data_IF_078740095218
#
_entry.id   IF_078740095218
#
_cell.length_a   1.000
_cell.length_b   1.000
_cell.length_c   1.000
_cell.angle_alpha   90.00
_cell.angle_beta   90.00
_cell.angle_gamma   90.00
#
_symmetry.space_group_name_H-M   'P 1'
#
loop_
_entity.id
_entity.type
_entity.pdbx_description
1 polymer ?
#
# COMPACT_ATOMS: atom_id res chain seq x y z
N UNK A 1 14.45 2.56 -10.53
CA UNK A 1 14.64 2.02 -9.56
C UNK A 1 14.28 2.76 -8.17
N UNK A 2 13.06 2.07 -7.74
CA UNK A 2 12.53 2.64 -6.65
C UNK A 2 12.53 2.32 -5.15
N UNK A 3 12.34 2.89 -4.05
CA UNK A 3 12.54 2.22 -2.94
C UNK A 3 10.80 2.24 -2.17
N UNK A 4 10.83 1.21 -1.35
CA UNK A 4 9.36 0.97 -1.00
C UNK A 4 9.37 1.76 0.65
N UNK A 5 10.16 2.29 1.01
CA UNK A 5 10.21 2.98 2.36
C UNK A 5 9.93 4.44 1.61
N UNK A 6 10.71 4.81 0.69
CA UNK A 6 10.62 6.24 -0.05
C UNK A 6 8.92 6.39 -0.43
N UNK A 7 8.45 5.38 -0.88
CA UNK A 7 7.32 5.34 -1.62
C UNK A 7 6.36 5.76 -0.68
N UNK A 8 6.03 4.93 0.42
CA UNK A 8 5.49 4.68 1.85
C UNK A 8 5.51 6.36 1.94
N UNK A 9 6.45 6.81 2.83
CA UNK A 9 6.74 8.23 3.26
C UNK A 9 6.11 9.06 2.62
N UNK A 10 6.63 8.87 1.15
CA UNK A 10 5.79 10.28 0.08
C UNK A 10 4.46 9.87 0.29
N UNK A 11 3.94 8.71 -0.12
CA UNK A 11 2.07 8.58 -0.06
C UNK A 11 1.88 9.24 1.72
N UNK A 12 2.10 8.92 2.43
CA UNK A 12 1.84 9.50 4.28
C UNK A 12 2.16 10.75 4.03
N UNK A 13 3.11 11.51 3.68
CA UNK A 13 3.02 13.21 3.48
C UNK A 13 2.38 13.75 2.75
N UNK A 14 2.23 13.23 1.42
CA UNK A 14 0.75 13.63 0.23
C UNK A 14 -0.24 13.75 0.69
N UNK A 15 -0.79 12.58 1.25
CA UNK A 15 -2.14 12.36 1.58
C UNK A 15 -2.08 12.99 2.83
N UNK A 16 -1.92 13.32 3.98
CA UNK A 16 -1.48 13.86 5.48
C UNK A 16 -1.66 13.12 6.39
N UNK A 17 -1.69 11.29 6.05
CA UNK A 17 -1.63 10.44 7.19
C UNK A 17 -0.75 9.92 8.13
N UNK A 18 -1.50 9.62 8.76
CA UNK A 18 -0.56 9.24 10.03
C UNK A 18 -0.47 6.94 10.10
N UNK A 19 0.34 6.69 9.80
CA UNK A 19 0.62 5.20 9.76
C UNK A 19 0.17 4.88 11.44
N UNK A 20 -0.86 3.67 11.20
CA UNK A 20 -1.41 3.21 12.23
C UNK A 20 -0.45 2.05 12.71
N UNK A 21 -0.68 1.01 11.37
CA UNK A 21 -0.15 -0.62 11.46
C UNK A 21 0.04 -0.94 9.76
N UNK A 22 0.83 -1.24 9.34
CA UNK A 22 1.03 -2.12 8.04
C UNK A 22 1.79 -3.14 8.19
N UNK A 23 1.22 -4.10 7.22
CA UNK A 23 1.51 -5.27 6.49
C UNK A 23 1.86 -5.44 5.07
N UNK A 24 3.06 -5.59 4.86
CA UNK A 24 3.54 -5.70 3.55
C UNK A 24 4.06 -6.93 3.50
N UNK A 25 4.01 -7.49 1.57
CA UNK A 25 4.39 -8.91 1.44
C UNK A 25 4.66 -8.46 0.02
N UNK A 26 6.43 -8.23 -0.11
CA UNK A 26 7.18 -7.96 -1.05
C UNK A 26 7.23 -8.80 -2.01
N UNK A 27 7.21 -9.07 -2.77
CA UNK A 27 8.12 -9.97 -3.97
C UNK A 27 9.10 -9.90 -4.77
N UNK A 28 10.10 -9.83 -5.01
CA UNK A 28 11.84 -9.62 -5.39
C UNK A 28 12.23 -10.07 -6.70
N UNK A 29 11.82 -10.16 -7.48
CA UNK A 29 12.02 -11.37 -8.38
C UNK A 29 13.17 -10.83 -9.25
N UNK A 30 14.15 -11.11 -9.54
CA UNK A 30 15.64 -11.13 -10.28
C UNK A 30 15.21 -12.01 -11.78
N UNK A 31 16.23 -11.24 -12.53
CA UNK A 31 15.72 -11.88 -13.88
C UNK A 31 16.09 -13.70 -13.57
N UNK A 32 16.83 -13.99 -12.87
CA UNK A 32 16.90 -15.59 -12.90
C UNK A 32 15.73 -16.35 -12.29
N UNK A 33 15.24 -17.91 -12.85
CA UNK A 33 13.75 -18.36 -12.16
C UNK A 33 13.92 -18.79 -10.88
N UNK A 34 14.78 -18.53 -9.66
CA UNK A 34 15.71 -19.54 -8.79
C UNK A 34 15.56 -18.45 -7.89
N UNK A 35 16.04 -16.93 -7.60
CA UNK A 35 15.94 -16.07 -6.74
C UNK A 35 15.11 -15.49 -6.23
N UNK A 36 13.26 -15.66 -6.20
CA UNK A 36 12.28 -14.90 -5.58
C UNK A 36 13.01 -14.63 -4.30
N UNK A 37 13.10 -12.98 -3.43
CA UNK A 37 13.13 -13.01 -2.45
C UNK A 37 11.53 -12.93 -2.49
N UNK A 38 10.66 -13.22 -1.05
CA UNK A 38 9.64 -12.68 -0.33
C UNK A 38 10.37 -12.39 0.80
N UNK A 39 9.58 -10.61 1.47
CA UNK A 39 9.96 -10.70 2.46
C UNK A 39 8.13 -9.64 3.02
N UNK A 40 8.22 -10.13 4.13
CA UNK A 40 7.01 -9.76 5.22
C UNK A 40 7.17 -8.98 5.82
N UNK A 41 6.69 -7.35 6.15
CA UNK A 41 6.96 -6.51 6.92
C UNK A 41 5.70 -6.19 7.40
N UNK A 42 5.97 -6.70 8.97
CA UNK A 42 4.19 -6.40 9.68
C UNK A 42 4.93 -5.08 11.09
N UNK A 43 3.92 -4.32 11.07
CA UNK A 43 4.01 -3.10 12.32
C UNK A 43 3.03 -2.96 12.92
N UNK A 44 2.56 -3.66 14.17
CA UNK A 44 1.57 -3.47 14.68
C UNK A 44 0.68 -2.56 15.07
N UNK A 45 -0.33 -2.15 15.51
CA UNK A 45 -1.14 -1.42 16.31
C UNK A 45 -0.61 -1.06 17.27
N UNK A 46 -0.26 0.44 17.66
CA UNK A 46 0.52 0.70 19.38
C UNK A 46 2.28 0.35 19.14
N UNK A 47 2.47 0.37 17.97
CA UNK A 47 4.31 0.34 17.97
C UNK A 47 4.93 0.87 18.33
N UNK A 48 6.06 0.73 19.10
CA UNK A 48 7.13 1.69 19.80
C UNK A 48 8.06 2.27 18.57
N UNK A 49 8.67 3.29 19.16
CA UNK A 49 9.75 3.68 17.92
C UNK A 49 10.70 2.99 17.56
N UNK A 50 11.46 1.77 18.49
CA UNK A 50 12.01 1.04 18.29
C UNK A 50 11.45 -0.37 16.75
N UNK A 51 10.48 -0.52 17.29
CA UNK A 51 9.66 -1.28 15.98
C UNK A 51 9.62 -0.85 15.03
N UNK A 52 8.74 0.60 14.99
CA UNK A 52 9.19 1.61 13.77
C UNK A 52 10.07 1.72 12.78
N UNK A 53 11.69 1.53 13.75
CA UNK A 53 12.75 1.88 13.05
C UNK A 53 13.36 0.37 12.54
N UNK A 54 12.95 -0.85 13.10
CA UNK A 54 12.99 -1.53 12.56
C UNK A 54 12.43 -2.33 11.46
N UNK A 55 10.82 -1.95 11.71
CA UNK A 55 10.30 -2.21 10.09
C UNK A 55 10.59 -1.11 9.08
N UNK A 56 10.88 -0.06 9.53
CA UNK A 56 11.59 0.91 8.39
C UNK A 56 12.49 0.56 7.68
N UNK A 57 13.48 -0.26 8.65
CA UNK A 57 14.71 -1.14 8.14
C UNK A 57 14.57 -2.18 7.31
N UNK A 58 13.56 -3.02 7.48
CA UNK A 58 12.89 -4.03 6.85
C UNK A 58 12.96 -3.97 5.15
N UNK A 59 11.52 -2.74 5.57
CA UNK A 59 11.07 -2.30 3.78
C UNK A 59 11.95 -1.11 3.28
N UNK A 60 13.24 -0.71 3.95
CA UNK A 60 14.15 0.05 2.70
C UNK A 60 14.63 -0.94 2.41
N UNK A 61 14.04 -1.20 0.96
CA UNK A 61 14.68 -1.79 -0.19
C UNK A 61 14.34 -0.93 -1.42
N UNK A 62 15.51 -1.50 -2.33
CA UNK A 62 15.26 -0.99 -3.66
C UNK A 62 14.69 -2.17 -4.64
N UNK A 63 14.01 -2.08 -5.32
CA UNK A 63 13.24 -2.66 -6.55
C UNK A 63 13.19 -2.01 -7.78
N UNK A 64 13.15 -2.90 -8.79
CA UNK A 64 13.35 -2.13 -10.14
C UNK A 64 11.49 -2.23 -10.77
N UNK A 65 10.97 -0.83 -10.41
CA UNK A 65 9.77 -0.04 -10.99
C UNK A 65 9.61 -0.57 -12.36
N UNK A 66 10.24 -1.00 -12.87
CA UNK A 66 10.53 -1.12 -14.59
C UNK A 66 9.28 -2.77 -14.83
N UNK A 67 9.30 -3.03 -16.36
CA UNK A 67 8.16 -4.22 -16.76
C UNK A 67 8.64 -5.08 -15.68
N UNK A 68 8.36 -6.20 -14.95
CA UNK A 68 8.52 -7.70 -14.44
C UNK A 68 8.03 -8.04 -13.47
N UNK A 69 8.45 -9.22 -12.73
CA UNK A 69 7.49 -9.96 -12.15
C UNK A 69 7.66 -9.69 -10.36
N UNK A 70 8.05 -7.96 -10.08
CA UNK A 70 8.63 -7.76 -8.89
C UNK A 70 6.93 -7.09 -8.13
N UNK A 71 6.59 -7.73 -7.63
CA UNK A 71 5.16 -8.01 -6.70
C UNK A 71 4.79 -7.37 -5.53
N UNK A 72 4.84 -5.71 -5.30
CA UNK A 72 4.72 -4.94 -4.04
C UNK A 72 3.16 -5.22 -3.21
N UNK A 73 3.17 -5.99 -2.70
CA UNK A 73 1.00 -5.67 -2.08
C UNK A 73 1.74 -5.11 -0.28
N UNK A 74 0.26 -4.86 0.08
CA UNK A 74 0.39 -4.64 1.07
C UNK A 74 -0.86 -3.98 1.31
N UNK A 75 -1.09 -3.25 2.99
CA UNK A 75 -1.96 -2.88 3.62
C UNK A 75 -1.29 -2.02 4.64
N UNK A 76 -1.99 -0.57 4.38
CA UNK A 76 -1.67 0.79 5.55
C UNK A 76 -2.38 1.19 6.19
N UNK A 77 -2.85 1.03 7.75
CA UNK A 77 -3.29 1.42 7.95
C UNK A 77 -3.21 2.81 9.04
N UNK A 78 -4.43 3.85 8.81
CA UNK A 78 -4.35 5.41 9.73
C UNK A 78 -4.97 5.55 10.67
N UNK A 79 -4.08 6.42 11.28
CA UNK A 79 -4.68 6.93 12.87
C UNK A 79 -5.98 7.69 12.14
N UNK A 80 -6.53 8.37 11.13
CA UNK A 80 -7.34 9.03 11.11
C UNK A 80 -8.16 8.01 10.52
N UNK A 81 -8.21 6.58 10.29
CA UNK A 81 -9.17 5.40 10.09
C UNK A 81 -9.05 5.82 8.49
N UNK A 82 -9.48 4.60 7.85
CA UNK A 82 -9.53 3.41 6.75
C UNK A 82 -8.31 3.32 6.45
N UNK A 83 -7.91 2.64 5.44
CA UNK A 83 -6.06 1.65 5.10
C UNK A 83 -6.31 2.58 3.17
N UNK A 84 -5.18 2.33 3.02
CA UNK A 84 -4.40 2.08 1.73
C UNK A 84 -4.09 0.58 1.43
N UNK A 85 -4.22 0.36 -0.16
CA UNK A 85 -4.00 -0.77 -0.39
C UNK A 85 -3.16 -0.35 -1.66
N UNK A 86 -2.18 -1.65 -1.90
CA UNK A 86 -1.58 -1.38 -3.37
C UNK A 86 -2.44 -1.83 -4.49
N UNK A 87 -2.22 -0.89 -5.53
CA UNK A 87 -2.80 -1.25 -6.54
C UNK A 87 -1.96 -1.50 -8.10
N UNK A 88 -2.29 -2.44 -8.84
CA UNK A 88 -1.61 -3.16 -9.96
C UNK A 88 -2.81 -2.41 -11.08
N UNK A 89 -2.63 -1.78 -12.21
CA UNK A 89 -2.79 -2.10 -13.68
C UNK A 89 -2.11 -1.79 -14.46
N UNK A 90 -1.83 -2.84 -15.50
CA UNK A 90 -1.40 -2.67 -16.90
C UNK A 90 0.75 -2.15 -16.90
N UNK A 91 1.10 -2.68 -15.85
CA UNK A 91 2.09 -2.41 -15.39
C UNK A 91 2.41 -1.72 -14.36
N UNK A 92 1.39 -0.13 -14.35
CA UNK A 92 1.69 0.68 -13.67
C UNK A 92 1.10 0.06 -11.97
N UNK A 93 1.95 0.61 -11.04
CA UNK A 93 1.77 0.37 -9.48
C UNK A 93 1.61 1.67 -8.60
N UNK A 94 0.08 1.82 -7.87
CA UNK A 94 0.03 3.09 -6.65
C UNK A 94 -0.43 2.65 -5.66
N UNK A 95 -0.35 3.51 -4.69
CA UNK A 95 -0.91 3.35 -3.79
C UNK A 95 -2.68 4.07 -3.57
N UNK A 96 -3.59 2.77 -3.55
CA UNK A 96 -5.45 3.62 -2.79
C UNK A 96 -5.65 3.80 -1.65
N UNK A 97 -5.69 5.11 -1.21
CA UNK A 97 -6.58 5.65 -0.25
C UNK A 97 -8.30 4.88 -0.19
N UNK A 98 -8.35 3.77 0.50
CA UNK A 98 -9.90 3.35 1.09
C UNK A 98 -10.20 3.70 2.00
N UNK A 99 -10.05 5.17 2.61
CA UNK A 99 -10.65 5.46 3.58
C UNK A 99 -12.14 5.44 3.47
N UNK A 100 -13.02 5.23 4.16
CA UNK A 100 -14.38 5.59 4.61
C UNK A 100 -14.95 6.79 4.10
N UNK A 101 -16.06 6.72 2.51
CA UNK A 101 -16.30 8.04 2.26
C UNK A 101 -16.69 8.60 3.85
N UNK A 102 -16.62 10.36 3.52
CA UNK A 102 -17.52 10.67 4.97
C UNK A 102 -18.93 10.41 4.84
N UNK A 103 -19.71 10.32 5.84
CA UNK A 103 -20.92 10.71 5.27
C UNK A 103 -21.67 11.69 4.54
N UNK A 104 -22.40 11.17 3.56
CA UNK A 104 -22.92 12.02 2.54
C UNK A 104 -23.30 13.62 2.89
N UNK A 105 -23.38 14.60 2.57
CA UNK A 105 -23.67 15.62 2.84
C UNK A 105 -25.16 15.55 2.50
N UNK A 106 -25.98 16.42 3.23
CA UNK A 106 -27.70 17.17 2.91
C UNK A 106 -28.00 17.26 1.20
N UNK A 107 -27.95 16.39 0.66
CA UNK A 107 -28.83 17.05 -0.75
C UNK A 107 -27.22 16.18 -1.59
N UNK A 108 -26.01 15.66 -1.20
CA UNK A 108 -25.73 14.64 -2.08
C UNK A 108 -26.12 13.72 -2.53
N UNK A 109 -25.90 13.11 -4.12
CA UNK A 109 -26.46 11.64 -4.29
C UNK A 109 -25.21 11.17 -4.76
N UNK A 110 -25.56 10.46 -4.28
CA UNK A 110 -23.60 8.95 -4.48
C UNK A 110 -24.61 8.36 -5.27
N UNK A 111 -23.41 8.62 -6.12
CA UNK A 111 -23.36 7.84 -7.45
C UNK A 111 -22.90 6.51 -7.56
N UNK A 112 -21.81 6.02 -6.34
CA UNK A 112 -21.32 5.05 -6.15
C UNK A 112 -21.78 3.49 -6.29
N UNK A 113 -22.84 3.17 -7.03
CA UNK A 113 -22.92 2.08 -6.76
C UNK A 113 -22.05 1.27 -8.53
N UNK A 114 -20.81 0.55 -8.24
CA UNK A 114 -20.30 -0.13 -9.05
C UNK A 114 -20.80 -0.54 -10.10
N UNK A 115 -21.06 -0.32 -11.58
CA UNK A 115 -21.56 -0.92 -12.56
C UNK A 115 -21.22 -1.86 -12.78
N UNK A 116 -22.01 -3.15 -12.50
CA UNK A 116 -21.30 -4.67 -12.05
C UNK A 116 -22.75 -5.86 -11.06
N UNK A 117 -23.91 -5.68 -11.39
CA UNK A 117 -24.71 -6.38 -11.51
C UNK A 117 -26.08 -5.80 -12.64
N UNK A 118 -25.81 -6.26 -13.75
CA UNK A 118 -26.56 -6.58 -15.07
C UNK A 118 -26.09 -8.37 -15.06
N UNK A 119 -27.07 -8.98 -14.60
CA UNK A 119 -28.78 -8.98 -14.92
C UNK A 119 -28.62 -9.53 -16.52
N UNK A 120 -28.32 -10.38 -16.79
CA UNK A 120 -28.56 -11.15 -18.06
C UNK A 120 -28.12 -13.08 -18.34
#
# INVERSE_FOLDING_TARGET
MANVLNEIKTFLHNHNKTLKAAALHIKIGYDSEYNDKFLHATLPEGFTDQQLQEWERQVNIEYDDGYGTQKLFGRLWFVEGGHAERAVYDGAEWWVDVSVPPPPKQGEIVTDVPNGIGGG
#
